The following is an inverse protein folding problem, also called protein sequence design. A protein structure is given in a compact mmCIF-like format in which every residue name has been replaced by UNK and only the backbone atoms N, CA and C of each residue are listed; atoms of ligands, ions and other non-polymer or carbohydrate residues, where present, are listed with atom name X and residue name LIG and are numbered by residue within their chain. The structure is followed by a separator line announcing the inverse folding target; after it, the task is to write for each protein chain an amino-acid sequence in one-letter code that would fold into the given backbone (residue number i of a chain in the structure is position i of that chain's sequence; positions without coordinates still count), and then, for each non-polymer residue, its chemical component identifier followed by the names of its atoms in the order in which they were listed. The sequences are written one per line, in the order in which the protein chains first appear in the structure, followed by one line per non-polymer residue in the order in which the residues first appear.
data_IF_320621108220
#
_entry.id   IF_320621108220
#
_cell.length_a   1.000
_cell.length_b   1.000
_cell.length_c   1.000
_cell.angle_alpha   90.00
_cell.angle_beta   90.00
_cell.angle_gamma   90.00
#
_symmetry.space_group_name_H-M   'P 1'
#
loop_
_entity.id
_entity.type
_entity.pdbx_description
1 polymer ?
#
# COMPACT_ATOMS: atom_id res chain seq x y z
N UNK A 1 -66.33 -15.84 37.97
CA UNK A 1 -65.81 -14.44 38.05
C UNK A 1 -64.35 -15.28 38.21
N UNK A 2 -63.50 -15.12 37.24
CA UNK A 2 -62.55 -14.08 37.11
C UNK A 2 -61.67 -13.65 38.04
N UNK A 3 -59.90 -14.62 37.57
CA UNK A 3 -58.75 -13.29 38.29
C UNK A 3 -57.44 -14.64 37.77
N UNK A 4 -57.52 -14.75 36.29
CA UNK A 4 -56.28 -14.00 35.53
C UNK A 4 -54.65 -14.00 36.07
N UNK A 5 -53.84 -14.52 35.19
CA UNK A 5 -52.90 -14.75 35.44
C UNK A 5 -51.71 -13.62 35.83
N UNK A 6 -50.87 -13.71 36.64
CA UNK A 6 -49.43 -12.39 36.74
C UNK A 6 -48.21 -13.87 36.42
N UNK A 7 -47.90 -13.67 35.05
CA UNK A 7 -46.91 -14.12 34.65
C UNK A 7 -46.08 -12.41 34.98
N UNK A 8 -45.02 -12.94 35.78
CA UNK A 8 -44.18 -11.89 35.75
C UNK A 8 -42.65 -12.45 34.91
N UNK A 9 -42.48 -11.88 34.25
CA UNK A 9 -41.29 -11.87 33.07
C UNK A 9 -41.00 -11.12 33.74
N UNK A 10 -39.43 -11.53 34.42
CA UNK A 10 -38.30 -10.96 34.72
C UNK A 10 -37.30 -10.83 33.44
N UNK A 11 -37.76 -9.80 33.03
CA UNK A 11 -36.81 -8.94 31.69
C UNK A 11 -35.86 -8.95 32.60
N UNK A 12 -34.75 -9.71 31.32
CA UNK A 12 -33.37 -9.78 31.81
C UNK A 12 -32.68 -8.20 31.70
N UNK A 13 -32.44 -7.63 33.19
CA UNK A 13 -31.58 -6.14 33.23
C UNK A 13 -30.68 -6.72 32.85
N UNK A 14 -29.67 -6.98 31.22
CA UNK A 14 -28.46 -6.67 30.48
C UNK A 14 -28.36 -5.47 31.17
N UNK A 15 -27.68 -5.72 31.88
CA UNK A 15 -26.76 -4.23 32.51
C UNK A 15 -25.74 -3.83 31.33
N UNK A 16 -25.98 -2.87 31.08
CA UNK A 16 -24.87 -2.09 29.89
C UNK A 16 -24.20 -1.59 30.49
N UNK A 17 -23.12 -2.31 31.35
CA UNK A 17 -21.38 -1.81 31.47
C UNK A 17 -21.43 -0.54 30.79
N UNK A 18 -21.05 0.90 31.58
CA UNK A 18 -20.69 1.50 31.65
C UNK A 18 -19.22 2.10 30.24
N UNK A 19 -20.29 1.60 28.82
CA UNK A 19 -19.28 2.09 28.03
C UNK A 19 -18.37 3.47 28.06
N UNK A 20 -16.87 3.13 27.61
CA UNK A 20 -16.51 4.79 27.77
C UNK A 20 -16.70 5.52 26.40
N UNK A 21 -17.32 6.03 26.21
CA UNK A 21 -17.74 6.45 25.11
C UNK A 21 -17.01 8.01 24.95
N UNK A 22 -17.05 7.70 23.58
CA UNK A 22 -16.59 9.43 23.33
C UNK A 22 -14.92 9.66 24.00
N UNK A 23 -14.08 8.79 23.15
CA UNK A 23 -12.71 8.90 23.29
C UNK A 23 -12.09 9.91 22.78
N UNK A 24 -12.81 10.68 21.81
CA UNK A 24 -12.17 11.07 20.30
C UNK A 24 -11.73 12.70 20.76
N UNK A 25 -10.86 13.27 21.16
CA UNK A 25 -10.11 14.28 21.23
C UNK A 25 -9.70 15.08 20.29
N UNK A 26 -10.16 16.18 19.39
CA UNK A 26 -9.30 17.36 18.37
C UNK A 26 -8.90 15.92 17.66
N UNK A 27 -9.75 15.45 16.93
CA UNK A 27 -9.64 14.64 15.69
C UNK A 27 -10.26 14.63 14.74
N UNK A 28 -10.83 15.38 13.96
CA UNK A 28 -11.86 15.42 12.84
C UNK A 28 -11.96 14.33 12.21
N UNK A 29 -13.67 14.28 11.58
CA UNK A 29 -13.41 13.71 10.18
C UNK A 29 -12.93 13.39 9.01
N UNK A 30 -12.51 15.34 8.54
CA UNK A 30 -12.08 14.85 7.37
C UNK A 30 -10.37 14.17 7.69
N UNK A 31 -9.55 14.43 9.00
CA UNK A 31 -8.35 13.66 9.03
C UNK A 31 -8.30 12.33 9.02
N UNK A 32 -9.29 11.70 9.89
CA UNK A 32 -10.30 10.24 9.99
C UNK A 32 -9.96 9.66 8.42
N UNK A 33 -10.58 10.23 7.56
CA UNK A 33 -11.19 10.29 6.15
C UNK A 33 -9.52 10.32 5.49
N UNK A 34 -8.71 10.90 5.39
CA UNK A 34 -7.12 11.00 4.98
C UNK A 34 -6.33 10.30 5.57
N UNK A 35 -6.80 9.65 6.74
CA UNK A 35 -5.63 8.66 7.49
C UNK A 35 -6.46 7.25 6.82
N UNK A 36 -8.02 7.06 6.64
CA UNK A 36 -8.20 5.79 5.77
C UNK A 36 -7.66 5.52 4.24
N UNK A 37 -7.72 7.07 3.86
CA UNK A 37 -6.88 6.97 2.46
C UNK A 37 -5.19 6.46 2.59
N UNK A 38 -4.78 7.12 3.23
CA UNK A 38 -3.49 6.67 3.66
C UNK A 38 -3.08 5.60 3.89
N UNK A 39 -4.01 4.84 4.78
CA UNK A 39 -3.96 3.52 5.01
C UNK A 39 -3.87 2.35 3.76
N UNK A 40 -4.66 2.64 2.87
CA UNK A 40 -5.13 1.83 1.11
C UNK A 40 -4.24 2.30 0.62
N UNK A 41 -3.01 3.39 0.77
CA UNK A 41 -2.21 3.37 -0.56
C UNK A 41 -0.83 2.48 0.28
N UNK A 42 -0.93 2.67 1.80
CA UNK A 42 0.35 1.59 2.04
C UNK A 42 0.18 0.35 2.04
N UNK A 43 -1.32 -0.21 2.22
CA UNK A 43 -1.80 -1.68 2.00
C UNK A 43 -1.71 -1.58 0.67
N UNK A 44 -1.92 -1.10 -0.28
CA UNK A 44 -1.65 -1.09 -2.27
C UNK A 44 -0.03 -0.79 -2.61
N UNK A 45 0.75 -0.11 -1.94
CA UNK A 45 2.20 -0.49 -2.19
C UNK A 45 2.59 -1.62 -1.32
N UNK A 46 2.06 -2.17 -0.15
CA UNK A 46 2.62 -3.65 0.14
C UNK A 46 1.99 -5.17 -0.90
N UNK A 47 1.17 -4.72 -1.43
CA UNK A 47 0.57 -5.75 -2.49
C UNK A 47 1.39 -5.67 -3.85
N UNK A 48 2.07 -4.81 -3.88
CA UNK A 48 2.55 -4.00 -5.08
C UNK A 48 4.10 -5.12 -4.98
N UNK A 49 4.10 -4.66 -3.64
CA UNK A 49 6.05 -5.69 -3.62
C UNK A 49 5.47 -6.54 -3.41
N UNK A 50 4.85 -7.33 -2.85
CA UNK A 50 4.62 -8.56 -3.00
C UNK A 50 4.33 -9.37 -4.14
N UNK A 51 3.85 -8.54 -5.26
CA UNK A 51 3.54 -9.05 -6.72
C UNK A 51 5.15 -9.50 -7.49
N UNK A 52 6.15 -8.27 -6.96
CA UNK A 52 7.20 -8.27 -7.29
C UNK A 52 8.07 -9.24 -7.29
N UNK A 53 7.81 -9.09 -5.50
CA UNK A 53 8.83 -10.46 -5.03
C UNK A 53 8.61 -11.92 -5.44
N UNK A 54 7.13 -12.04 -5.84
CA UNK A 54 6.68 -13.47 -6.23
C UNK A 54 7.08 -13.59 -7.68
N UNK A 55 7.37 -12.39 -8.21
CA UNK A 55 7.58 -12.52 -9.98
C UNK A 55 9.39 -12.48 -10.13
N UNK A 56 9.76 -12.09 -9.27
CA UNK A 56 11.61 -12.60 -9.29
C UNK A 56 11.69 -13.46 -8.77
N UNK A 57 10.98 -14.43 -7.44
CA UNK A 57 11.04 -15.66 -7.28
C UNK A 57 10.89 -16.81 -8.19
N UNK A 58 10.41 -16.44 -9.51
CA UNK A 58 10.30 -17.33 -10.42
C UNK A 58 11.79 -18.22 -11.05
N UNK A 59 10.92 -19.05 -10.89
CA UNK A 59 12.54 -19.95 -11.46
C UNK A 59 12.69 -19.53 -13.11
N UNK A 60 12.09 -18.80 -13.94
CA UNK A 60 12.49 -18.25 -15.53
C UNK A 60 13.13 -16.58 -15.41
N UNK A 61 12.80 -16.10 -13.94
CA UNK A 61 13.28 -15.17 -13.80
C UNK A 61 14.72 -14.66 -12.68
N UNK A 62 14.52 -15.86 -12.04
CA UNK A 62 15.50 -16.26 -10.96
C UNK A 62 16.60 -15.02 -10.07
N UNK A 63 16.11 -14.14 -10.07
CA UNK A 63 17.13 -12.75 -9.22
C UNK A 63 16.12 -12.98 -7.67
N UNK A 64 16.98 -13.32 -6.92
CA UNK A 64 16.63 -13.36 -5.59
C UNK A 64 16.48 -12.53 -4.61
N UNK A 65 18.11 -11.21 -4.96
CA UNK A 65 18.14 -10.29 -4.73
C UNK A 65 17.16 -9.38 -4.45
N UNK A 66 16.12 -8.99 -5.84
CA UNK A 66 15.92 -8.26 -6.13
C UNK A 66 13.85 -9.20 -5.51
N UNK A 67 14.13 -10.15 -5.40
CA UNK A 67 12.82 -10.80 -4.99
C UNK A 67 12.84 -10.86 -3.51
N UNK A 68 14.15 -10.30 -2.17
CA UNK A 68 13.92 -10.19 -1.21
C UNK A 68 14.15 -8.52 -0.60
N UNK A 69 14.34 -8.03 -1.51
CA UNK A 69 14.43 -6.79 -1.76
C UNK A 69 12.81 -6.07 -1.83
N UNK A 70 12.05 -6.77 -2.82
CA UNK A 70 10.63 -6.57 -2.82
C UNK A 70 10.14 -7.47 -1.59
N UNK A 71 10.17 -8.67 -0.88
CA UNK A 71 9.53 -9.02 0.55
C UNK A 71 9.38 -8.06 1.08
N UNK A 72 10.88 -7.50 1.35
CA UNK A 72 11.05 -6.45 2.68
C UNK A 72 10.23 -5.27 2.32
N UNK A 73 10.57 -4.79 1.57
CA UNK A 73 9.38 -3.40 0.81
C UNK A 73 7.81 -3.96 1.90
N UNK A 74 7.34 -4.62 0.98
CA UNK A 74 6.17 -5.07 1.20
C UNK A 74 5.68 -5.58 2.76
N UNK A 75 6.22 -5.94 3.24
CA UNK A 75 6.18 -6.30 5.21
C UNK A 75 6.74 -4.94 5.23
N UNK A 76 7.38 -3.66 5.13
CA UNK A 76 7.15 -2.26 5.89
C UNK A 76 6.44 -1.57 5.28
N UNK A 77 6.28 -1.81 4.14
CA UNK A 77 4.50 -0.90 3.78
C UNK A 77 3.45 -1.34 4.93
N UNK A 78 3.54 -2.90 4.77
CA UNK A 78 2.51 -3.43 6.02
C UNK A 78 2.24 -2.69 7.50
N UNK A 79 3.62 -2.21 7.95
CA UNK A 79 4.11 -2.29 8.89
C UNK A 79 3.31 -0.89 8.99
N UNK A 80 3.80 0.01 8.56
CA UNK A 80 3.24 2.00 7.83
C UNK A 80 1.53 1.47 7.97
N UNK A 81 0.77 0.70 7.19
CA UNK A 81 -0.47 0.72 7.05
C UNK A 81 -1.06 0.59 8.69
N UNK A 82 -0.47 -1.04 9.69
CA UNK A 82 -0.99 -0.93 10.61
C UNK A 82 -0.71 0.23 11.69
N UNK A 83 0.69 0.83 11.65
CA UNK A 83 1.32 2.03 12.72
C UNK A 83 -0.19 2.98 12.61
N UNK A 84 -0.70 3.16 11.23
CA UNK A 84 -1.68 3.98 11.34
C UNK A 84 -3.16 3.57 11.66
N UNK A 85 -3.25 2.65 11.23
CA UNK A 85 -4.30 1.68 11.73
C UNK A 85 -4.42 1.69 13.73
N UNK A 86 -3.14 1.51 14.02
CA UNK A 86 -3.35 1.88 15.96
C UNK A 86 -3.68 3.40 15.88
N UNK A 87 -2.96 4.10 15.17
CA UNK A 87 -3.13 5.65 15.49
C UNK A 87 -4.66 5.76 15.45
N UNK A 88 -5.33 5.45 14.41
CA UNK A 88 -6.59 5.88 14.34
C UNK A 88 -7.68 5.25 15.47
N UNK A 89 -6.84 3.85 15.71
CA UNK A 89 -7.96 3.27 16.99
C UNK A 89 -7.30 4.43 18.41
N UNK A 90 -6.52 4.94 18.76
CA UNK A 90 -5.70 5.56 19.88
C UNK A 90 -6.30 6.87 19.76
N UNK A 91 -6.76 7.56 18.64
CA UNK A 91 -7.60 8.59 18.83
C UNK A 91 -8.85 8.70 18.49
N UNK A 92 -9.63 7.49 18.29
CA UNK A 92 -10.67 7.26 18.56
C UNK A 92 -11.66 7.64 17.19
N UNK A 93 -11.31 6.95 16.38
CA UNK A 93 -11.73 7.14 14.67
C UNK A 93 -12.16 5.69 14.67
N UNK A 94 -12.61 6.00 13.34
CA UNK A 94 -13.35 4.51 12.63
C UNK A 94 -12.08 3.92 11.42
N UNK A 95 -11.98 2.64 11.81
CA UNK A 95 -11.04 1.89 10.63
C UNK A 95 -12.39 1.95 9.31
N UNK A 96 -12.27 2.14 8.06
CA UNK A 96 -13.13 1.50 7.23
C UNK A 96 -12.18 0.44 5.80
N UNK A 97 -11.77 -0.22 5.75
CA UNK A 97 -10.72 -1.15 5.21
C UNK A 97 -11.68 -1.23 3.78
N UNK A 98 -10.90 -0.42 2.65
CA UNK A 98 -11.65 -0.58 1.08
C UNK A 98 -11.05 -1.88 0.47
N UNK A 99 -11.62 -2.14 -0.58
CA UNK A 99 -10.94 -3.65 -1.30
C UNK A 99 -9.46 -3.35 -2.01
N UNK A 100 -8.74 -3.99 -1.85
CA UNK A 100 -7.09 -3.59 -3.06
C UNK A 100 -7.65 -4.10 -4.18
N UNK A 101 -7.70 -3.04 -5.06
CA UNK A 101 -7.69 -3.83 -6.44
C UNK A 101 -6.25 -2.97 -7.60
N UNK A 102 -5.47 -4.30 -7.76
CA UNK A 102 -4.30 -4.23 -8.25
C UNK A 102 -4.43 -3.43 -9.77
N UNK A 103 -5.46 -3.55 -10.69
CA UNK A 103 -5.28 -2.76 -11.69
C UNK A 103 -5.11 -1.10 -11.66
N UNK A 104 -6.04 -0.81 -10.37
CA UNK A 104 -6.49 0.75 -9.75
C UNK A 104 -4.55 1.28 -9.60
N UNK A 105 -3.95 0.38 -8.54
CA UNK A 105 -2.40 0.79 -8.74
C UNK A 105 -1.79 1.19 -9.91
N UNK A 106 -2.09 0.08 -10.37
CA UNK A 106 -1.17 -0.11 -12.14
C UNK A 106 -1.83 1.39 -12.80
N UNK A 107 -2.87 1.89 -13.06
CA UNK A 107 -3.44 2.35 -13.71
C UNK A 107 -2.55 4.26 -13.08
N UNK A 108 -2.47 3.92 -11.67
CA UNK A 108 -2.20 5.52 -11.06
C UNK A 108 -0.95 6.14 -11.50
N UNK A 109 0.44 4.16 -11.03
CA UNK A 109 1.73 4.19 -11.35
C UNK A 109 1.62 4.97 -13.02
N UNK A 110 1.14 4.08 -13.70
CA UNK A 110 0.82 4.45 -15.09
C UNK A 110 0.73 6.12 -15.39
N UNK A 111 -0.37 6.64 -14.75
CA UNK A 111 -0.19 8.13 -15.17
C UNK A 111 0.61 8.48 -14.30
N UNK A 112 1.51 8.86 -13.33
CA UNK A 112 2.47 9.35 -12.64
C UNK A 112 4.14 9.23 -13.08
N UNK A 113 4.22 7.87 -13.58
CA UNK A 113 5.16 7.79 -15.23
C UNK A 113 5.97 8.67 -15.95
N UNK A 114 3.93 9.18 -16.60
CA UNK A 114 4.56 10.21 -17.67
C UNK A 114 4.68 11.37 -16.94
N UNK A 115 4.72 12.14 -15.75
CA UNK A 115 4.93 13.29 -15.62
C UNK A 115 6.33 12.78 -15.04
N UNK A 116 6.95 11.34 -14.29
CA UNK A 116 8.47 11.62 -13.73
C UNK A 116 9.49 11.57 -15.24
N UNK A 117 8.58 11.21 -16.40
CA UNK A 117 9.69 11.18 -17.36
C UNK A 117 10.30 9.31 -18.08
N UNK A 118 9.67 8.50 -17.35
CA UNK A 118 9.55 7.32 -17.49
C UNK A 118 8.75 6.83 -18.61
N UNK A 119 9.42 6.40 -19.53
CA UNK A 119 7.93 6.17 -20.51
C UNK A 119 7.95 4.15 -20.52
N UNK A 120 7.49 3.75 -19.63
CA UNK A 120 7.40 2.61 -18.98
C UNK A 120 5.70 2.14 -19.25
N UNK A 121 5.41 1.51 -20.67
CA UNK A 121 4.00 0.79 -20.74
C UNK A 121 3.26 -0.63 -20.15
N UNK A 122 4.30 -1.27 -19.06
CA UNK A 122 3.58 -1.81 -18.31
C UNK A 122 4.04 -1.56 -17.26
N UNK A 123 2.51 -2.24 -16.20
CA UNK A 123 2.91 -2.42 -14.60
C UNK A 123 3.08 -4.00 -14.29
N UNK A 124 3.96 -4.33 -13.53
CA UNK A 124 3.58 -5.80 -12.92
C UNK A 124 2.50 -6.72 -13.28
N UNK A 125 1.33 -5.81 -13.21
CA UNK A 125 -0.12 -6.62 -13.62
C UNK A 125 -0.17 -6.91 -15.10
N UNK A 126 0.65 -7.11 -16.15
CA UNK A 126 0.82 -7.78 -17.20
C UNK A 126 1.77 -8.75 -17.22
N UNK A 127 2.50 -8.81 -16.16
CA UNK A 127 3.65 -10.20 -16.31
C UNK A 127 3.00 -10.87 -15.10
N UNK A 128 2.00 -10.64 -14.46
CA UNK A 128 1.24 -11.67 -13.42
C UNK A 128 -0.18 -12.24 -14.25
N UNK A 129 -0.30 -12.04 -15.47
CA UNK A 129 -1.45 -12.65 -16.09
C UNK A 129 -0.94 -14.14 -16.47
N UNK A 130 -1.88 -14.84 -16.35
CA UNK A 130 -1.73 -16.02 -17.04
C UNK A 130 -1.83 -16.09 -18.58
N UNK A 131 -0.57 -16.61 -19.05
CA UNK A 131 -0.96 -17.05 -20.46
C UNK A 131 -2.48 -17.96 -20.44
N UNK A 132 -3.45 -17.18 -21.90
CA UNK A 132 -4.44 -17.88 -22.29
C UNK A 132 -4.93 -19.18 -22.55
N UNK A 133 -5.48 -20.08 -22.03
CA UNK A 133 -6.17 -21.32 -21.58
C UNK A 133 -7.21 -21.24 -21.02
N UNK A 134 -8.43 -20.85 -21.56
CA UNK A 134 -9.50 -21.04 -21.44
C UNK A 134 -10.28 -19.97 -21.32
N UNK A 135 -11.46 -19.61 -22.10
CA UNK A 135 -12.80 -18.99 -22.11
C UNK A 135 -13.09 -18.16 -20.67
N UNK A 136 -12.83 -17.61 -20.52
CA UNK A 136 -13.91 -16.72 -19.31
C UNK A 136 -13.73 -15.09 -19.26
N UNK A 137 -15.30 -14.61 -19.04
CA UNK A 137 -15.50 -12.86 -19.56
C UNK A 137 -14.13 -12.13 -19.09
N UNK A 138 -14.20 -10.85 -19.82
CA UNK A 138 -13.30 -9.99 -19.55
C UNK A 138 -13.83 -9.00 -18.07
N UNK A 139 -13.39 -9.47 -16.98
CA UNK A 139 -13.43 -8.94 -15.68
C UNK A 139 -12.60 -7.67 -15.90
N UNK A 140 -13.55 -6.37 -15.60
CA UNK A 140 -12.83 -5.28 -15.90
C UNK A 140 -12.03 -4.38 -14.89
N UNK A 141 -11.90 -5.56 -14.10
CA UNK A 141 -10.71 -4.70 -13.04
C UNK A 141 -9.47 -6.03 -13.31
N UNK A 142 -9.50 -6.95 -13.62
CA UNK A 142 -8.54 -7.82 -13.69
C UNK A 142 -7.29 -7.21 -14.98
N UNK A 143 -5.85 -7.73 -14.58
CA UNK A 143 -4.57 -7.53 -15.26
C UNK A 143 -4.88 -7.81 -16.90
N UNK A 144 -4.43 -7.35 -18.03
CA UNK A 144 -4.44 -7.59 -19.01
C UNK A 144 -3.96 -9.34 -19.55
N UNK A 145 -4.74 -9.78 -20.47
CA UNK A 145 -4.49 -11.22 -20.52
C UNK A 145 -3.22 -11.72 -21.39
N UNK A 146 -2.88 -11.18 -22.23
CA UNK A 146 -1.28 -11.10 -23.03
C UNK A 146 -0.23 -10.72 -21.79
N UNK A 147 0.67 -11.64 -21.47
CA UNK A 147 1.79 -11.57 -20.66
C UNK A 147 2.56 -10.89 -21.57
N UNK A 148 3.06 -9.79 -21.47
CA UNK A 148 4.04 -9.02 -21.88
C UNK A 148 5.49 -9.69 -21.64
N UNK A 149 6.53 -8.97 -22.04
CA UNK A 149 7.65 -9.90 -22.19
C UNK A 149 8.51 -8.52 -21.01
N UNK A 150 9.03 -9.21 -19.44
CA UNK A 150 9.19 -8.15 -18.65
C UNK A 150 10.79 -7.91 -18.94
N UNK A 151 11.29 -7.12 -19.06
CA UNK A 151 12.41 -6.75 -19.40
C UNK A 151 13.47 -6.89 -18.75
N UNK A 152 13.26 -6.15 -17.27
CA UNK A 152 14.36 -5.99 -16.28
C UNK A 152 14.07 -5.60 -14.69
N UNK A 153 14.92 -6.02 -13.78
CA UNK A 153 14.62 -5.07 -12.34
C UNK A 153 15.05 -3.62 -12.54
N UNK A 154 15.53 -2.76 -13.42
CA UNK A 154 15.22 -1.68 -13.58
C UNK A 154 13.92 -0.87 -13.87
N UNK A 155 13.33 -1.81 -14.14
CA UNK A 155 11.72 -1.38 -14.60
C UNK A 155 10.95 -1.39 -13.42
N UNK A 156 11.37 -2.09 -12.55
CA UNK A 156 10.96 -2.41 -11.49
C UNK A 156 11.27 -1.49 -10.29
N UNK A 157 12.32 -0.91 -9.68
CA UNK A 157 13.11 0.05 -9.81
C UNK A 157 12.08 1.47 -9.73
N UNK A 158 12.03 1.43 -11.32
CA UNK A 158 11.53 2.63 -11.66
C UNK A 158 10.34 2.80 -11.15
N UNK A 159 8.75 1.49 -11.39
CA UNK A 159 7.35 1.88 -10.69
C UNK A 159 7.75 1.91 -9.13
N UNK A 160 8.91 1.20 -8.41
CA UNK A 160 8.98 1.37 -6.98
C UNK A 160 9.00 3.17 -6.85
N UNK A 161 10.06 3.69 -7.77
CA UNK A 161 9.92 4.99 -7.54
C UNK A 161 9.03 6.13 -7.85
N UNK A 162 8.19 5.24 -8.34
CA UNK A 162 6.94 6.28 -8.73
C UNK A 162 6.00 5.99 -7.28
N UNK A 163 5.47 4.81 -7.19
CA UNK A 163 4.87 4.53 -5.71
C UNK A 163 5.52 4.90 -5.00
N UNK A 164 7.02 5.10 -4.37
CA UNK A 164 7.08 5.71 -3.06
C UNK A 164 6.97 7.30 -3.17
N UNK A 165 7.30 8.39 -4.58
CA UNK A 165 7.34 9.65 -4.91
C UNK A 165 5.43 9.67 -4.12
N UNK A 166 4.67 8.88 -5.05
CA UNK A 166 3.15 8.99 -4.98
C UNK A 166 2.92 8.87 -3.65
N UNK A 167 3.11 7.78 -2.70
CA UNK A 167 2.91 7.56 -1.49
C UNK A 167 3.37 9.14 -0.80
N UNK A 168 4.52 9.26 -0.74
CA UNK A 168 5.24 10.36 0.06
C UNK A 168 4.47 12.26 -0.71
N UNK A 169 4.04 12.47 -1.26
CA UNK A 169 3.22 12.88 -2.10
C UNK A 169 1.65 13.19 -0.83
N UNK A 170 1.01 11.55 -0.80
CA UNK A 170 -0.39 12.34 -0.40
C UNK A 170 0.15 12.13 1.24
N UNK A 171 1.70 11.73 1.86
CA UNK A 171 1.72 11.91 3.30
C UNK A 171 2.11 13.39 3.50
N UNK A 172 2.88 14.06 2.37
CA UNK A 172 2.97 15.44 2.32
C UNK A 172 1.61 16.25 2.86
N UNK A 173 0.85 15.66 1.77
CA UNK A 173 -0.88 16.32 1.90
C UNK A 173 -1.92 16.49 3.09
N UNK A 174 -1.47 14.69 3.55
CA UNK A 174 -1.72 14.39 4.86
C UNK A 174 -1.34 15.34 6.23
N UNK A 175 -0.10 15.56 6.21
CA UNK A 175 0.73 16.48 6.93
C UNK A 175 0.34 18.06 6.84
N UNK A 176 0.32 18.61 5.83
CA UNK A 176 -0.25 20.03 5.50
C UNK A 176 -1.06 20.58 6.18
N UNK A 177 -2.65 19.25 5.39
CA UNK A 177 -3.56 19.32 6.67
C UNK A 177 -3.96 18.96 8.25
N UNK A 178 -2.84 18.56 8.40
CA UNK A 178 -2.90 17.93 9.89
C UNK A 178 -1.93 19.38 10.83
N UNK A 179 -0.97 20.03 10.13
CA UNK A 179 0.07 21.52 10.59
C UNK A 179 -1.00 22.05 11.94
N UNK A 180 -2.23 22.67 11.17
CA UNK A 180 -3.11 23.39 11.40
C UNK A 180 -4.02 22.97 12.84
N UNK A 181 -3.80 21.73 12.91
CA UNK A 181 -5.59 21.10 13.47
C UNK A 181 -4.84 19.92 14.72
N UNK A 182 -3.85 19.42 14.63
CA UNK A 182 -3.51 17.97 15.33
C UNK A 182 -1.83 18.04 14.88
N UNK A 183 -1.42 18.67 16.01
CA UNK A 183 -0.01 18.74 16.67
C UNK A 183 0.55 17.37 16.86
N UNK A 184 -0.30 16.85 17.15
CA UNK A 184 0.52 15.27 17.15
C UNK A 184 0.51 14.41 16.25
N UNK A 185 -0.62 14.46 15.48
CA UNK A 185 -0.92 13.50 13.95
C UNK A 185 0.68 14.52 13.58
N UNK A 186 0.93 15.51 13.41
CA UNK A 186 1.62 16.08 12.05
C UNK A 186 3.12 15.49 13.02
N UNK A 187 3.40 15.31 14.12
CA UNK A 187 4.87 14.96 14.71
C UNK A 187 4.64 13.17 14.10
N UNK A 188 3.86 12.54 14.20
CA UNK A 188 3.85 11.30 14.15
C UNK A 188 4.52 11.40 12.50
N UNK A 189 3.70 11.59 11.68
CA UNK A 189 3.78 11.72 10.40
C UNK A 189 5.08 12.28 10.13
N UNK A 190 5.81 13.61 10.86
CA UNK A 190 7.19 13.69 10.60
C UNK A 190 8.39 12.59 11.08
N UNK A 191 7.93 11.92 11.84
CA UNK A 191 9.07 11.20 12.74
C UNK A 191 9.25 10.06 12.23
N UNK A 192 7.88 9.47 11.65
CA UNK A 192 7.60 7.84 11.12
C UNK A 192 7.40 7.33 10.09
N UNK A 193 7.44 8.38 9.03
CA UNK A 193 7.10 8.30 8.12
C UNK A 193 7.48 9.37 6.68
N UNK A 194 7.61 10.96 6.85
CA UNK A 194 8.41 11.77 5.80
C UNK A 194 10.11 11.25 6.38
N UNK A 195 10.85 11.30 7.58
CA UNK A 195 11.98 10.82 7.22
C UNK A 195 12.19 9.32 6.00
N UNK A 196 11.31 8.11 6.43
CA UNK A 196 11.97 6.93 6.25
C UNK A 196 11.07 7.25 3.89
N UNK A 197 10.34 7.69 3.97
CA UNK A 197 9.93 8.22 2.65
C UNK A 197 11.60 9.15 1.84
N UNK A 198 11.55 9.47 2.52
CA UNK A 198 12.93 10.28 1.70
C UNK A 198 14.21 9.08 1.97
N UNK A 199 14.38 8.91 2.94
CA UNK A 199 15.48 7.48 2.65
C UNK A 199 15.24 6.52 1.54
N UNK A 200 14.07 6.15 1.80
CA UNK A 200 13.67 4.92 0.66
C UNK A 200 13.85 5.53 -0.73
N UNK A 201 13.11 6.80 -0.97
CA UNK A 201 12.93 7.61 -2.53
C UNK A 201 14.96 7.58 -3.16
N UNK A 202 15.19 8.38 -2.30
CA UNK A 202 16.92 8.47 -2.39
C UNK A 202 17.64 7.02 -2.86
N UNK A 203 17.20 6.11 -1.92
CA UNK A 203 17.93 4.78 -2.30
C UNK A 203 17.41 4.04 -3.29
N UNK A 204 15.90 3.97 -3.82
CA UNK A 204 15.46 3.06 -4.91
C UNK A 204 15.85 4.33 -6.27
N UNK A 205 16.57 5.63 -6.06
CA UNK A 205 17.28 6.40 -6.97
C UNK A 205 18.71 5.72 -7.37
N UNK A 206 19.09 5.57 -6.30
CA UNK A 206 20.88 5.32 -6.47
C UNK A 206 20.74 3.38 -7.01
N UNK A 207 19.53 3.14 -7.07
CA UNK A 207 19.40 1.79 -7.29
C UNK A 207 19.23 1.73 -8.90
N UNK A 208 18.29 2.72 -9.26
CA UNK A 208 18.06 2.59 -10.67
C UNK A 208 19.44 3.07 -11.73
N UNK A 209 20.21 4.22 -11.13
CA UNK A 209 21.40 5.04 -11.58
C UNK A 209 21.96 3.45 -11.59
N UNK A 210 22.26 2.76 -10.61
CA UNK A 210 23.27 1.62 -10.91
C UNK A 210 23.11 0.77 -11.31
N UNK A 211 21.58 0.72 -11.83
CA UNK A 211 21.35 -0.46 -12.73
C UNK A 211 21.42 -0.13 -14.19
N UNK A 212 21.36 1.05 -14.72
CA UNK A 212 21.41 1.85 -16.06
C UNK A 212 22.84 1.93 -16.39
N UNK A 213 23.91 1.95 -15.51
CA UNK A 213 25.06 1.83 -15.39
C UNK A 213 26.11 0.35 -15.85
N UNK A 214 24.84 -0.11 -14.99
CA UNK A 214 26.02 -2.26 -15.54
C UNK A 214 24.76 -2.64 -16.44
N UNK A 215 23.90 -2.07 -17.33
CA UNK A 215 23.18 -2.78 -17.89
C UNK A 215 22.30 -3.89 -17.97
N UNK A 216 21.72 -4.37 -18.70
CA UNK A 216 20.61 -5.98 -18.93
C UNK A 216 22.07 -7.03 -18.47
N UNK A 217 21.11 -8.13 -18.65
CA UNK A 217 22.03 -9.49 -18.35
C UNK A 217 22.52 -9.59 -16.91
N UNK A 218 24.45 -9.53 -17.64
CA UNK A 218 25.37 -9.78 -16.51
C UNK A 218 25.70 -8.93 -15.90
N UNK A 219 24.85 -7.63 -15.83
CA UNK A 219 25.21 -6.28 -15.15
C UNK A 219 23.83 -6.24 -13.53
N UNK A 220 22.69 -6.24 -14.46
CA UNK A 220 21.63 -6.75 -13.92
C UNK A 220 21.94 -8.21 -12.65
N UNK A 221 22.66 -9.37 -13.71
CA UNK A 221 22.84 -10.22 -12.62
C UNK A 221 23.69 -9.56 -11.68
N UNK A 222 24.92 -9.69 -11.51
CA UNK A 222 25.65 -8.56 -10.42
C UNK A 222 25.23 -8.14 -9.83
N UNK A 223 24.35 -7.07 -10.14
CA UNK A 223 23.47 -5.46 -9.17
C UNK A 223 23.19 -6.84 -7.76
N UNK A 224 21.88 -7.77 -8.59
CA UNK A 224 21.00 -8.62 -7.83
C UNK A 224 21.76 -9.30 -6.72
N UNK A 225 22.99 -9.83 -6.75
CA UNK A 225 23.56 -10.67 -6.07
C UNK A 225 24.26 -9.46 -4.54
N UNK A 226 24.18 -8.14 -4.95
CA UNK A 226 24.39 -6.65 -4.06
C UNK A 226 23.56 -6.64 -3.13
N UNK A 227 22.20 -6.88 -3.94
CA UNK A 227 20.29 -5.90 -3.10
C UNK A 227 20.28 -7.30 -1.70
#
# INVERSE_FOLDING_TARGET
MKTSLLVLALIGICSTDPFVDNIRQNYSEKINNQLIQQIRLELEASYLYQAYSQYFSRGDVALPGFAKFFESASKEEREHATMLMDYVNKRGGYISLQNIQFKTMCDTIKQKDSEIGFDTDACICFFMSHKKDLKKEIVKDTCPEDRAMWKNGLWAMQEALVAERYVNTQLLQLHSDAEKIDAHLSHILEHHFLDEQVESIKKIADYITQLERAGDGLGEHLFDKSL
#
